data_IF_610067473882
#
_entry.id   IF_610067473882
#
_cell.length_a   1.000
_cell.length_b   1.000
_cell.length_c   1.000
_cell.angle_alpha   90.00
_cell.angle_beta   90.00
_cell.angle_gamma   90.00
#
_symmetry.space_group_name_H-M   'P 1'
#
loop_
_entity.id
_entity.type
_entity.pdbx_description
1 polymer ?
#
# COMPACT_ATOMS: atom_id res chain seq x y z
N UNK A 1 -52.27 6.77 6.03
CA UNK A 1 -50.64 6.60 6.04
C UNK A 1 -50.34 5.71 4.66
N UNK A 2 -49.05 6.70 4.17
CA UNK A 2 -49.08 6.64 2.85
C UNK A 2 -47.62 5.41 3.12
N UNK A 3 -47.64 4.67 2.37
CA UNK A 3 -46.79 3.62 2.32
C UNK A 3 -45.68 3.91 1.24
N UNK A 4 -44.61 4.41 1.38
CA UNK A 4 -43.42 4.45 0.77
C UNK A 4 -42.76 3.15 0.31
N UNK A 5 -43.02 2.62 -1.10
CA UNK A 5 -41.68 1.70 -1.53
C UNK A 5 -40.80 2.14 -1.66
N UNK A 6 -40.11 1.40 -0.88
CA UNK A 6 -38.36 1.69 -1.50
C UNK A 6 -38.30 0.65 -2.27
N UNK A 7 -37.59 1.10 -3.84
CA UNK A 7 -37.41 0.65 -4.48
C UNK A 7 -35.39 0.41 -4.25
N UNK A 8 -35.09 -0.92 -3.86
CA UNK A 8 -33.75 -1.10 -4.04
C UNK A 8 -33.71 -1.10 -5.48
N UNK A 9 -32.67 0.10 -5.67
CA UNK A 9 -31.92 -0.22 -7.34
C UNK A 9 -30.69 -1.45 -6.89
N UNK A 10 -30.66 -2.69 -7.44
CA UNK A 10 -29.87 -3.24 -7.77
C UNK A 10 -28.83 -2.46 -8.29
N UNK A 11 -27.78 -1.32 -8.24
CA UNK A 11 -26.58 -1.28 -9.06
C UNK A 11 -25.90 -2.49 -9.59
N UNK A 12 -26.46 -3.16 -10.28
CA UNK A 12 -25.74 -4.18 -10.85
C UNK A 12 -24.33 -3.61 -11.47
N UNK A 13 -23.25 -4.02 -10.28
CA UNK A 13 -22.17 -4.49 -11.15
C UNK A 13 -21.71 -5.67 -11.88
N UNK A 14 -22.08 -5.12 -13.31
CA UNK A 14 -21.34 -5.80 -14.44
C UNK A 14 -20.05 -5.68 -14.58
N UNK A 15 -19.52 -7.08 -13.92
CA UNK A 15 -18.17 -7.79 -13.96
C UNK A 15 -18.00 -7.84 -15.49
N UNK A 16 -17.46 -6.84 -16.23
CA UNK A 16 -17.31 -7.16 -17.72
C UNK A 16 -15.55 -7.92 -16.78
N UNK A 17 -15.47 -8.85 -17.60
CA UNK A 17 -14.25 -8.91 -17.31
C UNK A 17 -13.41 -8.55 -18.23
N UNK A 18 -12.73 -7.63 -17.61
CA UNK A 18 -11.54 -6.81 -18.56
C UNK A 18 -10.32 -7.86 -18.22
N UNK A 19 -9.76 -7.78 -19.67
CA UNK A 19 -8.73 -8.36 -19.79
C UNK A 19 -8.05 -7.24 -18.99
N UNK A 20 -7.85 -6.88 -17.70
CA UNK A 20 -6.94 -5.89 -17.14
C UNK A 20 -5.65 -6.96 -16.86
N UNK A 21 -4.65 -6.23 -17.20
CA UNK A 21 -3.27 -6.93 -16.77
C UNK A 21 -3.62 -6.11 -15.41
N UNK A 22 -3.69 -6.83 -14.07
CA UNK A 22 -3.22 -6.60 -13.06
C UNK A 22 -1.79 -6.64 -12.45
N UNK A 23 -1.49 -5.46 -11.85
CA UNK A 23 -0.07 -5.58 -11.58
C UNK A 23 -0.31 -6.91 -10.47
N UNK A 24 1.20 -7.36 -10.64
CA UNK A 24 1.63 -8.74 -10.07
C UNK A 24 1.95 -8.69 -8.86
N UNK A 25 1.70 -8.14 -7.65
CA UNK A 25 2.71 -8.59 -6.80
C UNK A 25 2.52 -9.61 -5.48
N UNK A 26 3.82 -10.20 -5.38
CA UNK A 26 3.77 -11.67 -4.68
C UNK A 26 3.60 -11.20 -3.01
N UNK A 27 3.39 -9.79 -2.25
CA UNK A 27 3.79 -9.64 -0.72
C UNK A 27 2.71 -8.71 -0.65
N UNK A 28 2.37 -8.79 0.58
CA UNK A 28 1.06 -7.48 1.04
C UNK A 28 2.10 -6.56 1.63
N UNK A 29 3.05 -7.03 2.72
CA UNK A 29 3.46 -5.65 3.02
C UNK A 29 5.08 -5.70 2.76
N UNK A 30 6.17 -6.74 1.74
CA UNK A 30 6.82 -6.50 1.68
C UNK A 30 6.62 -5.46 -0.28
N UNK A 31 8.34 -4.64 -0.09
CA UNK A 31 7.81 -4.35 -1.69
C UNK A 31 8.70 -4.82 -2.32
N UNK A 32 8.39 -5.40 -3.77
CA UNK A 32 9.49 -5.88 -4.78
C UNK A 32 10.42 -4.77 -6.12
N UNK A 33 11.65 -5.04 -6.25
CA UNK A 33 12.35 -3.86 -7.34
C UNK A 33 11.62 -3.99 -8.40
N UNK A 34 10.30 -3.32 -8.58
CA UNK A 34 9.37 -2.89 -10.11
C UNK A 34 8.65 -1.52 -9.13
N UNK A 35 8.73 -1.18 -10.78
CA UNK A 35 7.82 0.27 -10.75
C UNK A 35 6.48 0.18 -12.29
N UNK A 36 5.85 0.98 -11.68
CA UNK A 36 4.42 1.08 -12.99
C UNK A 36 5.49 1.51 -14.02
N UNK A 37 4.79 0.82 -15.12
CA UNK A 37 5.01 1.05 -16.53
C UNK A 37 4.80 2.78 -17.41
N UNK A 38 5.89 3.00 -17.99
CA UNK A 38 6.00 4.25 -18.61
C UNK A 38 4.46 4.31 -18.95
N UNK A 39 3.63 5.44 -18.66
CA UNK A 39 2.18 5.98 -19.20
C UNK A 39 1.09 5.20 -18.32
N UNK A 40 1.06 4.09 -18.04
CA UNK A 40 0.09 3.15 -17.04
C UNK A 40 0.21 3.89 -15.79
N UNK A 41 -1.45 4.13 -15.47
CA UNK A 41 -2.51 4.23 -14.21
C UNK A 41 -2.67 2.81 -13.74
N UNK A 42 -2.71 3.10 -12.30
CA UNK A 42 -3.18 2.00 -11.42
C UNK A 42 -3.92 2.91 -10.49
N UNK A 43 -4.90 1.80 -9.66
CA UNK A 43 -5.96 2.42 -8.74
C UNK A 43 -5.94 1.31 -7.96
N UNK A 44 -5.94 1.25 -6.50
CA UNK A 44 -5.51 0.48 -5.56
C UNK A 44 -6.29 0.65 -4.44
N UNK A 45 -7.16 0.42 -3.47
CA UNK A 45 -8.08 -0.04 -2.40
C UNK A 45 -7.40 -0.82 -1.77
N UNK A 46 -7.11 -0.28 -0.19
CA UNK A 46 -6.45 -0.89 0.85
C UNK A 46 -7.73 -0.81 1.42
N UNK A 47 -8.17 -2.00 2.74
CA UNK A 47 -9.13 -2.34 3.36
C UNK A 47 -8.66 -3.10 4.52
N UNK A 48 -8.06 -2.35 5.45
CA UNK A 48 -7.65 -3.04 6.66
C UNK A 48 -8.34 -3.15 8.04
N UNK A 49 -9.04 -4.13 8.85
CA UNK A 49 -9.52 -4.66 9.88
C UNK A 49 -8.84 -4.77 11.15
N UNK A 50 -9.01 -3.90 11.38
CA UNK A 50 -8.50 -4.18 12.98
C UNK A 50 -9.46 -4.29 14.18
N UNK A 51 -8.97 -5.49 14.89
CA UNK A 51 -10.18 -6.33 16.06
C UNK A 51 -9.36 -6.41 17.09
N UNK A 52 -10.01 -6.05 18.59
CA UNK A 52 -9.49 -6.38 19.51
C UNK A 52 -8.67 -5.66 20.40
N UNK A 53 -8.83 -4.91 21.04
CA UNK A 53 -8.44 -4.12 22.03
C UNK A 53 -9.05 -5.21 23.63
N UNK A 54 -7.88 -5.38 24.47
CA UNK A 54 -8.30 -6.13 25.80
C UNK A 54 -9.48 -5.45 26.62
N UNK A 55 -10.39 -5.98 26.80
CA UNK A 55 -11.26 -5.37 27.86
C UNK A 55 -12.25 -4.33 27.12
N UNK A 56 -12.28 -3.79 25.58
CA UNK A 56 -13.35 -3.37 25.34
C UNK A 56 -13.57 -3.52 23.33
N UNK A 57 -14.80 -3.52 23.52
CA UNK A 57 -15.64 -3.89 22.08
C UNK A 57 -14.39 -2.69 21.05
N UNK A 58 -13.81 -2.65 20.23
CA UNK A 58 -13.10 -1.99 19.87
C UNK A 58 -12.78 -2.59 17.92
N UNK A 59 -13.40 -1.99 16.97
CA UNK A 59 -13.22 -2.12 15.80
C UNK A 59 -12.52 -1.07 14.92
N UNK A 60 -11.54 -1.35 14.45
CA UNK A 60 -11.04 0.04 13.67
C UNK A 60 -11.26 -0.93 11.82
N UNK A 61 -11.21 0.24 10.91
CA UNK A 61 -11.06 -0.30 9.69
C UNK A 61 -10.34 1.18 8.85
N UNK A 62 -9.08 0.21 8.39
CA UNK A 62 -8.18 1.68 7.83
C UNK A 62 -8.42 1.45 6.03
N UNK A 63 -8.83 2.45 5.61
CA UNK A 63 -8.77 2.64 4.34
C UNK A 63 -7.88 3.58 3.58
N UNK A 64 -7.27 3.02 2.75
CA UNK A 64 -6.01 3.74 1.76
C UNK A 64 -7.02 3.67 0.04
N UNK A 65 -6.89 4.93 -0.55
CA UNK A 65 -7.48 5.21 -2.18
C UNK A 65 -5.94 5.29 -2.24
N UNK A 66 -5.45 4.69 -3.49
CA UNK A 66 -4.31 4.93 -3.98
C UNK A 66 -4.32 5.34 -5.50
N UNK A 67 -3.41 6.24 -6.34
CA UNK A 67 -3.68 6.31 -7.83
C UNK A 67 -2.15 6.47 -7.85
N UNK A 68 -1.48 5.46 -8.46
CA UNK A 68 -0.69 5.72 -9.29
C UNK A 68 0.40 5.71 -10.51
N UNK A 69 0.59 6.13 -10.82
CA UNK A 69 1.49 6.67 -12.65
C UNK A 69 3.10 6.17 -12.85
N UNK A 70 2.96 5.52 -13.71
CA UNK A 70 4.78 5.47 -14.84
C UNK A 70 4.77 6.73 -15.46
N UNK A 71 6.21 7.33 -14.66
CA UNK A 71 6.63 8.38 -15.44
C UNK A 71 7.61 8.42 -16.17
N UNK A 72 8.55 7.09 -15.80
CA UNK A 72 9.66 6.51 -16.82
C UNK A 72 9.25 5.06 -16.73
N UNK A 73 10.21 4.30 -17.80
CA UNK A 73 10.41 2.92 -17.63
C UNK A 73 10.87 2.66 -16.15
N UNK A 74 11.50 3.65 -14.91
CA UNK A 74 12.12 3.29 -13.91
C UNK A 74 11.62 4.17 -12.77
N UNK A 75 11.03 4.63 -12.60
CA UNK A 75 10.33 6.01 -12.08
C UNK A 75 8.39 5.88 -11.79
N UNK A 76 8.47 6.03 -10.94
CA UNK A 76 6.52 5.71 -10.67
C UNK A 76 6.42 6.76 -9.74
N UNK A 77 5.02 7.32 -9.52
CA UNK A 77 4.64 7.80 -8.06
C UNK A 77 3.36 7.20 -7.74
N UNK A 78 2.96 7.37 -7.00
CA UNK A 78 1.04 7.20 -6.19
C UNK A 78 1.02 8.36 -5.33
N UNK A 79 -0.21 8.86 -5.41
CA UNK A 79 -0.95 9.55 -4.33
C UNK A 79 -2.13 9.32 -4.23
N UNK A 80 -1.89 8.98 -2.30
CA UNK A 80 -2.82 8.59 -1.25
C UNK A 80 -3.80 9.22 -0.38
N UNK A 81 -5.34 8.69 -0.82
CA UNK A 81 -6.04 9.43 0.67
C UNK A 81 -6.25 8.03 1.86
N UNK A 82 -6.25 8.77 3.09
CA UNK A 82 -6.00 7.98 3.96
C UNK A 82 -7.05 8.13 4.62
N UNK A 83 -7.89 7.80 5.38
CA UNK A 83 -9.06 7.56 6.26
C UNK A 83 -9.43 6.19 7.56
N UNK A 84 -9.64 6.70 8.26
CA UNK A 84 -10.52 5.14 9.28
C UNK A 84 -11.72 5.60 9.93
N UNK A 85 -12.22 4.33 9.91
CA UNK A 85 -13.46 4.51 10.42
C UNK A 85 -13.19 3.30 11.83
N UNK A 86 -13.46 3.92 13.32
CA UNK A 86 -13.28 3.48 14.46
C UNK A 86 -14.71 3.57 15.04
N UNK A 87 -14.96 2.38 15.62
CA UNK A 87 -16.26 1.79 16.71
C UNK A 87 -15.58 1.62 17.63
N UNK A 88 -15.67 2.54 18.55
CA UNK A 88 -15.65 2.03 20.37
C UNK A 88 -16.97 1.95 21.22
N UNK A 89 -16.81 2.87 21.88
CA UNK A 89 -17.95 3.48 22.54
C UNK A 89 -19.07 4.41 21.89
N UNK A 90 -18.22 5.21 20.76
CA UNK A 90 -18.99 5.35 19.48
C UNK A 90 -18.59 5.06 18.62
N UNK A 91 -19.05 5.86 17.04
CA UNK A 91 -17.98 5.55 15.77
C UNK A 91 -17.68 7.06 15.27
N UNK A 92 -16.41 6.93 15.53
CA UNK A 92 -15.82 7.98 15.06
C UNK A 92 -15.47 7.42 12.80
N UNK A 93 -15.81 8.59 12.44
CA UNK A 93 -14.76 8.73 11.02
C UNK A 93 -13.44 9.92 10.90
N UNK A 94 -12.25 9.31 10.38
CA UNK A 94 -11.27 10.45 10.89
C UNK A 94 -10.36 10.56 9.49
N UNK A 95 -9.88 11.61 8.86
CA UNK A 95 -9.31 11.65 7.26
C UNK A 95 -7.92 11.59 8.13
N UNK A 96 -7.12 10.29 8.01
CA UNK A 96 -5.77 10.26 8.45
C UNK A 96 -4.84 11.10 7.46
N UNK A 97 -4.74 11.68 6.53
CA UNK A 97 -4.31 12.57 5.66
C UNK A 97 -3.91 11.76 4.02
N UNK A 98 -3.06 12.87 3.36
CA UNK A 98 -2.26 12.34 2.61
C UNK A 98 -1.04 12.23 2.10
N UNK A 99 -0.67 10.98 1.23
CA UNK A 99 0.87 10.63 1.22
C UNK A 99 0.94 11.11 -0.57
N UNK A 100 2.36 11.01 -0.56
CA UNK A 100 3.00 10.92 -1.84
C UNK A 100 4.40 9.38 -1.80
N UNK A 101 4.52 8.82 -2.76
CA UNK A 101 4.81 7.73 -2.80
C UNK A 101 6.00 8.14 -4.21
N UNK A 102 7.25 7.84 -4.00
CA UNK A 102 7.77 7.87 -5.28
C UNK A 102 8.86 6.47 -5.31
N UNK A 103 8.94 5.98 -6.44
CA UNK A 103 9.75 4.53 -6.62
C UNK A 103 10.51 4.66 -7.96
N UNK A 104 12.11 4.59 -7.56
CA UNK A 104 12.83 4.78 -8.31
C UNK A 104 13.98 3.50 -8.72
N UNK A 105 13.31 2.48 -9.93
CA UNK A 105 14.01 1.37 -10.18
C UNK A 105 15.78 1.43 -10.95
N UNK A 106 17.07 1.48 -9.74
CA UNK A 106 17.85 1.67 -10.11
C UNK A 106 18.55 0.22 -10.98
N UNK A 107 18.25 -1.12 -10.63
CA UNK A 107 18.28 -2.34 -11.46
C UNK A 107 16.71 -3.03 -11.24
N UNK A 108 17.01 -3.37 -12.93
CA UNK A 108 15.86 -4.33 -13.17
C UNK A 108 16.09 -5.53 -12.76
N UNK A 109 15.63 -6.58 -12.31
CA UNK A 109 15.88 -7.86 -11.83
C UNK A 109 15.08 -8.63 -13.53
N UNK A 110 14.96 -8.09 -13.64
CA UNK A 110 14.91 -9.18 -15.40
C UNK A 110 16.09 -8.78 -16.42
N UNK A 111 16.65 -8.01 -16.08
CA UNK A 111 18.20 -7.07 -16.78
C UNK A 111 19.57 -7.71 -16.01
N UNK A 112 19.40 -7.74 -14.58
CA UNK A 112 20.26 -7.77 -13.73
C UNK A 112 20.28 -8.69 -13.60
N UNK A 113 21.29 -9.51 -12.07
CA UNK A 113 20.90 -10.70 -11.66
C UNK A 113 20.91 -10.32 -10.44
N UNK A 114 20.41 -8.57 -9.49
CA UNK A 114 19.75 -8.41 -8.39
C UNK A 114 19.14 -7.16 -9.21
N UNK A 115 17.66 -7.02 -8.44
CA UNK A 115 16.77 -6.15 -8.76
C UNK A 115 16.96 -4.89 -7.25
N UNK A 116 17.46 -3.70 -7.76
CA UNK A 116 17.14 -2.61 -6.58
C UNK A 116 16.60 -1.47 -6.88
N UNK A 117 15.84 -1.17 -6.04
CA UNK A 117 14.74 0.07 -6.02
C UNK A 117 14.79 0.86 -4.92
N UNK A 118 15.13 1.87 -4.79
CA UNK A 118 14.72 3.54 -4.03
C UNK A 118 12.67 3.82 -3.83
N UNK A 119 12.78 3.93 -2.51
CA UNK A 119 11.35 4.29 -2.34
C UNK A 119 11.78 5.27 -1.18
N UNK A 120 10.44 6.26 -1.73
CA UNK A 120 10.48 7.72 -0.56
C UNK A 120 9.11 7.35 -0.67
N UNK A 121 8.34 7.56 0.68
CA UNK A 121 6.51 7.96 0.96
C UNK A 121 6.89 9.57 2.07
N UNK A 122 6.34 10.52 1.80
CA UNK A 122 5.80 11.43 2.39
C UNK A 122 4.42 11.70 2.55
N UNK A 123 3.98 12.07 4.12
CA UNK A 123 2.44 11.52 4.32
C UNK A 123 2.48 13.36 5.36
N UNK A 124 0.94 13.43 5.02
CA UNK A 124 1.20 14.38 6.48
C UNK A 124 -0.43 14.31 6.63
N UNK A 125 -0.79 14.51 7.77
CA UNK A 125 -2.27 14.68 8.00
C UNK A 125 -3.13 16.20 8.60
N UNK A 126 -1.93 16.86 8.46
CA UNK A 126 -2.44 18.57 8.71
C UNK A 126 -1.36 19.11 9.75
N UNK A 127 -0.93 18.47 11.23
CA UNK A 127 -0.39 18.42 12.20
C UNK A 127 1.15 17.43 12.70
N UNK A 128 1.14 16.69 11.22
CA UNK A 128 1.87 15.96 11.31
C UNK A 128 2.58 15.91 9.83
N UNK A 129 3.91 15.70 9.58
CA UNK A 129 4.99 15.05 8.69
C UNK A 129 5.37 14.01 8.85
N UNK A 130 5.21 12.80 8.33
CA UNK A 130 6.22 11.60 8.03
C UNK A 130 6.56 11.09 6.54
N UNK A 131 8.16 10.75 6.94
CA UNK A 131 9.01 10.37 5.63
C UNK A 131 9.37 8.75 5.78
N UNK A 132 8.86 8.28 5.10
CA UNK A 132 9.19 6.89 4.86
C UNK A 132 10.52 6.67 3.87
N UNK A 133 11.65 6.06 4.09
CA UNK A 133 12.55 6.11 2.74
C UNK A 133 12.75 4.42 3.23
N UNK A 134 13.20 3.83 2.20
CA UNK A 134 13.13 2.30 2.00
C UNK A 134 13.93 2.20 0.56
N UNK A 135 15.30 0.92 0.73
CA UNK A 135 16.02 0.23 -0.06
C UNK A 135 15.37 -1.06 -0.33
N UNK A 136 15.35 -1.45 -1.40
CA UNK A 136 14.36 -2.77 -1.57
C UNK A 136 15.26 -3.58 -2.60
N UNK A 137 15.67 -4.66 -2.50
CA UNK A 137 16.39 -5.46 -2.92
C UNK A 137 15.56 -6.58 -3.07
N UNK A 138 15.79 -7.48 -4.33
CA UNK A 138 15.10 -8.64 -5.08
C UNK A 138 15.44 -9.28 -6.43
N UNK A 139 14.65 -10.51 -6.15
CA UNK A 139 14.73 -11.00 -7.36
C UNK A 139 13.83 -12.45 -8.01
N UNK A 140 13.61 -12.77 -9.14
CA UNK A 140 12.97 -13.64 -9.82
C UNK A 140 13.59 -14.75 -10.11
N UNK A 141 13.66 -16.18 -9.44
CA UNK A 141 14.54 -17.07 -9.58
C UNK A 141 13.45 -18.36 -9.95
N UNK A 142 13.40 -18.55 -11.25
CA UNK A 142 12.31 -19.88 -11.59
C UNK A 142 11.00 -19.32 -10.99
N UNK A 143 10.69 -19.91 -10.48
CA UNK A 143 9.19 -19.96 -9.71
C UNK A 143 9.24 -19.06 -8.12
N UNK A 144 9.98 -18.67 -7.83
CA UNK A 144 10.54 -18.12 -6.75
C UNK A 144 10.87 -16.35 -6.78
N UNK A 145 9.93 -15.97 -5.99
CA UNK A 145 9.86 -13.89 -5.59
C UNK A 145 11.11 -14.32 -4.68
N UNK A 146 11.81 -13.26 -3.98
CA UNK A 146 12.29 -12.97 -2.97
C UNK A 146 12.98 -11.85 -2.65
N UNK A 147 12.50 -10.95 -1.43
CA UNK A 147 12.60 -9.16 -1.72
C UNK A 147 13.54 -9.50 -0.04
N UNK A 148 13.77 -8.09 0.14
CA UNK A 148 14.12 -7.65 1.46
C UNK A 148 14.16 -6.21 1.24
N UNK A 149 13.27 -5.32 2.76
CA UNK A 149 13.57 -3.91 2.48
C UNK A 149 14.32 -3.53 3.44
N UNK A 150 15.44 -2.78 3.37
CA UNK A 150 15.60 -1.90 4.82
C UNK A 150 14.88 -0.42 4.76
N UNK A 151 14.05 -0.16 5.78
CA UNK A 151 13.09 1.03 5.67
C UNK A 151 13.42 2.15 6.87
N UNK A 152 14.07 3.36 6.79
CA UNK A 152 13.67 4.21 7.50
C UNK A 152 12.55 5.32 7.62
N UNK A 153 11.88 5.39 8.73
CA UNK A 153 10.59 5.99 8.97
C UNK A 153 11.26 7.16 9.85
N UNK A 154 10.77 8.54 9.80
CA UNK A 154 10.76 9.80 10.45
C UNK A 154 9.35 10.25 10.59
N UNK A 155 8.81 11.19 12.05
CA UNK A 155 7.58 11.38 11.95
C UNK A 155 8.23 12.85 12.71
N UNK A 156 7.48 13.77 12.27
CA UNK A 156 7.70 14.96 13.05
C UNK A 156 6.13 15.62 13.04
N UNK A 157 6.15 15.86 14.68
CA UNK A 157 4.91 16.90 15.07
C UNK A 157 5.25 18.01 15.21
N UNK A 158 4.29 18.99 14.35
CA UNK A 158 4.29 20.23 14.81
C UNK A 158 3.13 21.17 15.71
N UNK A 159 3.63 21.02 16.80
CA UNK A 159 2.79 21.38 17.95
C UNK A 159 3.42 22.66 18.90
N UNK A 160 3.22 22.96 20.10
CA UNK A 160 3.82 24.01 20.60
C UNK A 160 5.38 23.59 20.80
N UNK A 161 6.12 22.49 20.76
CA UNK A 161 6.98 21.82 20.60
C UNK A 161 7.13 20.83 19.37
N UNK A 162 8.61 20.96 18.71
CA UNK A 162 8.35 19.76 17.66
C UNK A 162 9.55 18.46 18.29
N UNK A 163 7.99 17.20 18.22
CA UNK A 163 8.63 16.24 18.66
C UNK A 163 8.99 15.37 17.42
N UNK A 164 10.04 14.76 17.76
CA UNK A 164 10.26 13.60 16.25
C UNK A 164 10.42 12.07 17.02
N UNK A 165 9.86 11.42 16.21
CA UNK A 165 10.09 9.92 16.36
C UNK A 165 10.48 9.53 14.89
N UNK A 166 11.25 7.86 14.78
CA UNK A 166 11.83 7.37 14.63
C UNK A 166 12.18 5.76 14.32
N UNK A 167 11.96 5.39 13.40
CA UNK A 167 11.98 3.86 13.67
C UNK A 167 12.77 3.29 12.02
N UNK A 168 13.65 2.27 12.67
CA UNK A 168 14.24 1.31 11.27
C UNK A 168 13.63 -0.04 11.28
N UNK A 169 13.33 -0.73 9.81
CA UNK A 169 13.04 -1.70 9.91
C UNK A 169 13.36 -2.89 8.80
N UNK A 170 13.65 -3.95 9.11
CA UNK A 170 14.31 -4.86 7.72
C UNK A 170 13.15 -6.02 7.93
N UNK A 171 12.88 -5.99 6.90
CA UNK A 171 11.70 -7.09 6.25
C UNK A 171 12.53 -7.67 5.02
N UNK A 172 11.52 -9.22 5.30
CA UNK A 172 12.27 -10.00 4.30
C UNK A 172 11.12 -11.18 3.38
N UNK A 173 11.08 -11.20 2.26
CA UNK A 173 9.51 -12.05 1.78
C UNK A 173 9.95 -13.32 1.24
N UNK A 174 9.70 -13.96 1.25
CA UNK A 174 9.93 -15.69 -0.28
C UNK A 174 8.96 -15.67 -0.22
N UNK A 175 7.82 -16.10 -2.08
CA UNK A 175 7.17 -16.56 -2.70
C UNK A 175 7.38 -17.43 -3.75
N UNK A 176 6.67 -18.35 -3.57
CA UNK A 176 6.69 -19.31 -4.74
C UNK A 176 5.56 -19.82 -5.43
N UNK A 177 5.56 -19.24 -6.99
CA UNK A 177 4.56 -19.17 -7.71
C UNK A 177 3.92 -20.62 -8.14
N UNK A 178 3.14 -21.19 -7.57
CA UNK A 178 2.59 -22.51 -7.94
C UNK A 178 1.81 -23.03 -9.27
N UNK A 179 0.61 -21.94 -9.78
CA UNK A 179 0.57 -21.53 -11.08
C UNK A 179 0.45 -20.42 -11.18
N UNK A 180 0.32 -20.09 -13.05
CA UNK A 180 0.77 -18.35 -13.31
C UNK A 180 -0.34 -17.22 -12.49
N UNK A 181 -1.07 -17.79 -11.57
CA UNK A 181 -2.17 -16.59 -11.26
C UNK A 181 -2.28 -17.45 -9.86
N UNK A 182 -1.72 -17.65 -9.10
CA UNK A 182 -1.66 -18.65 -7.49
C UNK A 182 0.04 -18.77 -7.33
N UNK A 183 0.22 -18.10 -6.25
CA UNK A 183 1.76 -18.32 -5.38
C UNK A 183 1.11 -18.23 -3.81
N UNK A 184 2.18 -19.08 -3.07
CA UNK A 184 2.50 -18.86 -1.78
C UNK A 184 3.19 -18.62 -0.76
N UNK A 185 3.33 -17.96 -0.15
CA UNK A 185 4.81 -16.75 0.31
C UNK A 185 4.97 -16.84 1.94
N UNK A 186 6.12 -16.30 2.53
CA UNK A 186 6.20 -16.10 3.42
C UNK A 186 6.21 -14.50 3.90
N UNK A 187 6.38 -13.63 4.41
CA UNK A 187 6.76 -12.33 5.16
C UNK A 187 7.33 -12.08 6.34
N UNK A 188 8.18 -11.80 6.89
CA UNK A 188 9.08 -11.28 8.32
C UNK A 188 9.22 -10.04 8.47
#
# INVERSE_FOLDING_TARGET
MKKVKLFFLLAGVVLYPFLLAADERAFTYIYEPQTLEKGEIEFEQWITSRVGRKGKDFTRWDLREEISYGLTENLSTALYLNWSVTNDSDTSTDFDGISSEWKYLLFNPAEHSLGVLLYGEATSDGDNLSLEEKIVIGQYINRWTLALNATVEQEWEFNDETEKEGEVELTGGASYKILPYLSVGVEL
#
